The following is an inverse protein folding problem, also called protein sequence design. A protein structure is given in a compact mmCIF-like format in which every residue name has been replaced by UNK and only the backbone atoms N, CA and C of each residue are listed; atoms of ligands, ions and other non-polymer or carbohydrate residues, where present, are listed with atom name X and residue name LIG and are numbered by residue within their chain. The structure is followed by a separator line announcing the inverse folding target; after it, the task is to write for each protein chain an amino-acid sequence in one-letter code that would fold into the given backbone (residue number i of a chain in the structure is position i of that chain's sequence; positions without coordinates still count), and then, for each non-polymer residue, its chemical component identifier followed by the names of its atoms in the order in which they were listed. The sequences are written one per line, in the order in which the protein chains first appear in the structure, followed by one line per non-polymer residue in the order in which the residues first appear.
data_IF_144428286627
#
_entry.id   IF_144428286627
#
_cell.length_a   1.000
_cell.length_b   1.000
_cell.length_c   1.000
_cell.angle_alpha   90.00
_cell.angle_beta   90.00
_cell.angle_gamma   90.00
#
_symmetry.space_group_name_H-M   'P 1'
#
loop_
_entity.id
_entity.type
_entity.pdbx_description
1 polymer ?
#
# COMPACT_ATOMS: atom_id res chain seq x y z
N UNK A 1 -6.92 8.90 27.24
CA UNK A 1 -6.52 8.24 25.71
C UNK A 1 -6.87 8.14 24.70
N UNK A 2 -8.73 8.81 24.81
CA UNK A 2 -9.35 8.78 23.14
C UNK A 2 -9.08 9.97 22.78
N UNK A 3 -8.15 11.14 22.83
CA UNK A 3 -8.00 11.96 22.11
C UNK A 3 -6.97 12.00 21.44
N UNK A 4 -6.03 11.23 21.44
CA UNK A 4 -4.53 11.31 20.52
C UNK A 4 -6.02 10.67 19.01
N UNK A 5 -6.87 9.78 19.15
CA UNK A 5 -7.04 9.11 18.05
C UNK A 5 -7.89 10.30 17.69
N UNK A 6 -8.39 10.81 17.98
CA UNK A 6 -9.47 12.10 17.80
C UNK A 6 -8.52 13.05 17.05
N UNK A 7 -7.34 13.70 17.45
CA UNK A 7 -7.13 14.38 16.92
C UNK A 7 -5.43 13.80 15.49
N UNK A 8 -5.90 12.79 15.21
CA UNK A 8 -5.41 12.11 14.34
C UNK A 8 -6.47 11.79 13.13
N UNK A 9 -7.52 11.77 13.20
CA UNK A 9 -8.52 11.90 12.49
C UNK A 9 -9.63 12.61 11.95
N UNK A 10 -9.25 13.78 13.22
CA UNK A 10 -10.09 15.59 12.92
C UNK A 10 -9.13 16.48 12.67
N UNK A 11 -7.66 16.50 12.66
CA UNK A 11 -6.76 17.55 11.88
C UNK A 11 -6.57 17.44 10.83
N UNK A 12 -5.78 17.92 9.70
CA UNK A 12 -5.68 18.11 8.54
C UNK A 12 -4.49 17.54 8.42
N UNK A 13 -3.35 17.41 9.08
CA UNK A 13 -2.30 16.78 9.23
C UNK A 13 -2.95 15.56 9.15
N UNK A 14 -3.40 14.66 10.06
CA UNK A 14 -4.17 13.62 10.36
C UNK A 14 -4.38 13.03 9.14
N UNK A 15 -5.84 13.66 8.27
CA UNK A 15 -6.44 12.91 6.88
C UNK A 15 -4.98 12.77 5.86
N UNK A 16 -4.26 13.59 6.05
CA UNK A 16 -2.96 13.41 4.52
C UNK A 16 -2.33 12.38 5.11
N UNK A 17 -1.93 12.67 6.59
CA UNK A 17 -1.03 11.31 7.15
C UNK A 17 -1.48 9.85 6.63
N UNK A 18 -3.15 9.53 6.99
CA UNK A 18 -3.74 7.87 6.98
C UNK A 18 -3.81 7.95 5.17
N UNK A 19 -4.11 9.11 4.33
CA UNK A 19 -4.27 8.76 2.84
C UNK A 19 -2.92 8.31 2.28
N UNK A 20 -1.71 9.37 3.22
CA UNK A 20 -0.18 9.04 2.55
C UNK A 20 0.01 7.56 2.87
N UNK A 21 -0.43 7.09 4.44
CA UNK A 21 -0.40 5.47 4.44
C UNK A 21 -0.73 4.49 3.89
N UNK A 22 -2.47 4.50 3.34
CA UNK A 22 -2.85 4.49 2.33
C UNK A 22 -2.48 3.96 1.44
N UNK A 23 -1.90 5.31 0.42
CA UNK A 23 -1.27 4.81 -0.46
C UNK A 23 -0.32 4.18 -0.63
N UNK A 24 0.64 4.07 0.20
CA UNK A 24 1.91 3.60 -0.07
C UNK A 24 1.41 2.08 0.05
N UNK A 25 0.67 1.71 0.88
CA UNK A 25 -0.25 0.39 1.36
C UNK A 25 -0.43 -0.12 0.10
N UNK A 26 -1.33 0.49 -0.85
CA UNK A 26 -1.69 -0.36 -2.11
C UNK A 26 -0.48 -0.01 -2.87
N UNK A 27 0.27 1.03 -3.23
CA UNK A 27 1.14 1.39 -4.12
C UNK A 27 2.53 -0.29 -3.74
N UNK A 28 2.58 -0.85 -2.96
CA UNK A 28 3.15 -2.06 -2.61
C UNK A 28 2.71 -3.35 -2.63
N UNK A 29 1.16 -3.53 -2.35
CA UNK A 29 0.51 -4.02 -2.83
C UNK A 29 0.36 -4.32 -4.25
N UNK A 30 0.23 -3.33 -5.40
CA UNK A 30 0.51 -3.09 -6.60
C UNK A 30 1.14 -3.27 -6.95
N UNK A 31 2.40 -3.24 -6.60
CA UNK A 31 4.14 -4.24 -7.02
C UNK A 31 3.99 -5.31 -6.46
N UNK A 32 3.68 -5.84 -5.47
CA UNK A 32 3.71 -7.03 -5.37
C UNK A 32 2.85 -7.68 -5.92
N UNK A 33 1.49 -7.62 -6.55
CA UNK A 33 0.81 -8.76 -7.30
C UNK A 33 1.13 -8.37 -8.76
N UNK A 34 1.74 -6.95 -9.05
CA UNK A 34 2.36 -7.02 -10.52
C UNK A 34 3.56 -7.90 -11.09
N UNK A 35 4.59 -7.99 -9.47
CA UNK A 35 5.76 -8.42 -9.62
C UNK A 35 5.56 -10.01 -9.64
N UNK A 36 4.15 -10.37 -8.67
CA UNK A 36 4.33 -11.75 -8.60
C UNK A 36 4.00 -12.31 -10.11
N UNK A 37 3.10 -11.56 -10.66
CA UNK A 37 2.35 -11.78 -12.08
C UNK A 37 2.72 -11.69 -13.23
N UNK A 38 4.19 -11.03 -13.27
CA UNK A 38 5.29 -10.95 -14.11
C UNK A 38 6.31 -12.30 -13.90
N UNK A 39 6.62 -12.24 -12.53
CA UNK A 39 7.52 -13.29 -12.44
C UNK A 39 6.45 -14.69 -12.28
N UNK A 40 5.75 -15.02 -12.60
CA UNK A 40 5.26 -16.13 -13.10
C UNK A 40 4.49 -16.34 -13.98
N UNK A 41 4.68 -15.16 -14.79
CA UNK A 41 5.04 -14.79 -16.52
C UNK A 41 6.57 -15.43 -17.18
N UNK A 42 7.40 -14.98 -16.15
CA UNK A 42 9.03 -15.31 -16.71
C UNK A 42 9.04 -16.86 -16.26
N UNK A 43 8.70 -17.04 -15.02
CA UNK A 43 8.96 -18.87 -14.43
C UNK A 43 8.32 -19.90 -15.80
N UNK A 44 7.07 -19.54 -16.52
CA UNK A 44 6.64 -20.04 -17.55
C UNK A 44 7.02 -19.93 -18.69
N UNK A 45 8.09 -18.92 -19.00
CA UNK A 45 8.99 -19.02 -20.05
C UNK A 45 10.08 -19.36 -20.03
N UNK A 46 10.96 -19.51 -18.77
CA UNK A 46 11.63 -20.08 -18.38
C UNK A 46 11.91 -21.43 -18.54
N UNK A 47 10.52 -22.33 -19.01
CA UNK A 47 10.49 -24.09 -18.78
C UNK A 47 10.63 -24.12 -20.60
N UNK A 48 10.22 -23.34 -21.25
CA UNK A 48 10.22 -23.45 -22.61
C UNK A 48 11.61 -23.55 -23.17
#
# INVERSE_FOLDING_TARGET
MVVALKELFMTDIGLLSVFTIAFIIVMGFYIYGYAKKHMAEDARNAKQ
#
